data_IF_277203246337
#
_entry.id   IF_277203246337
#
_cell.length_a   1.000
_cell.length_b   1.000
_cell.length_c   1.000
_cell.angle_alpha   90.00
_cell.angle_beta   90.00
_cell.angle_gamma   90.00
#
_symmetry.space_group_name_H-M   'P 1'
#
loop_
_entity.id
_entity.type
_entity.pdbx_description
1 polymer ?
#
# COMPACT_ATOMS: atom_id res chain seq x y z
N UNK A 1 -59.33 -46.31 -17.43
CA UNK A 1 -59.22 -45.36 -16.46
C UNK A 1 -58.05 -45.23 -16.25
N UNK A 2 -57.15 -43.83 -16.87
CA UNK A 2 -56.36 -43.17 -15.97
C UNK A 2 -54.93 -43.44 -15.57
N UNK A 3 -54.31 -42.81 -16.21
CA UNK A 3 -52.23 -43.10 -16.05
C UNK A 3 -52.08 -42.65 -14.28
N UNK A 4 -51.21 -43.28 -14.62
CA UNK A 4 -50.02 -42.48 -13.70
C UNK A 4 -48.38 -43.04 -14.34
N UNK A 5 -47.83 -41.98 -14.54
CA UNK A 5 -46.45 -42.11 -15.23
C UNK A 5 -45.62 -41.37 -13.73
N UNK A 6 -44.39 -42.03 -13.00
CA UNK A 6 -43.51 -41.78 -12.33
C UNK A 6 -42.63 -41.00 -13.17
N UNK A 7 -42.29 -39.43 -12.85
CA UNK A 7 -41.07 -38.74 -13.85
C UNK A 7 -40.17 -39.46 -12.32
N UNK A 8 -38.63 -39.56 -12.42
CA UNK A 8 -37.81 -39.43 -11.57
C UNK A 8 -37.23 -37.75 -11.98
N UNK A 9 -37.34 -37.47 -10.76
CA UNK A 9 -36.22 -36.02 -10.74
C UNK A 9 -34.87 -36.09 -10.36
N UNK A 10 -34.31 -35.79 -10.97
CA UNK A 10 -32.61 -36.14 -10.94
C UNK A 10 -32.48 -34.37 -10.38
N UNK A 11 -32.45 -34.40 -9.05
CA UNK A 11 -31.13 -33.02 -8.32
C UNK A 11 -30.06 -33.41 -8.92
N UNK A 12 -29.57 -32.18 -9.30
CA UNK A 12 -28.34 -32.18 -9.75
C UNK A 12 -28.11 -31.13 -8.33
N UNK A 13 -26.48 -31.89 -7.78
CA UNK A 13 -26.11 -30.74 -7.10
C UNK A 13 -24.66 -29.88 -7.34
N UNK A 14 -24.85 -28.78 -7.36
CA UNK A 14 -23.58 -28.00 -7.75
C UNK A 14 -22.95 -27.73 -6.73
N UNK A 15 -22.04 -27.92 -6.97
CA UNK A 15 -20.53 -28.12 -5.82
C UNK A 15 -20.13 -26.44 -6.32
N UNK A 16 -20.51 -25.83 -5.60
CA UNK A 16 -20.26 -24.10 -5.28
C UNK A 16 -18.52 -23.84 -4.58
N UNK A 17 -17.75 -24.10 -6.04
CA UNK A 17 -16.42 -24.02 -5.30
C UNK A 17 -16.30 -22.22 -4.96
N UNK A 18 -16.45 -22.32 -3.44
CA UNK A 18 -16.20 -21.02 -3.13
C UNK A 18 -14.63 -20.33 -2.78
N UNK A 19 -13.91 -19.83 -4.49
CA UNK A 19 -12.89 -18.95 -4.69
C UNK A 19 -12.90 -17.45 -3.86
N UNK A 20 -12.20 -17.82 -2.29
CA UNK A 20 -11.75 -16.61 -1.72
C UNK A 20 -10.15 -15.68 -2.65
N UNK A 21 -10.86 -15.43 -3.61
CA UNK A 21 -9.92 -13.96 -4.09
C UNK A 21 -9.25 -13.05 -2.69
N UNK A 22 -8.15 -13.84 -2.10
CA UNK A 22 -7.58 -12.80 -1.21
C UNK A 22 -7.55 -11.12 -1.59
N UNK A 23 -7.32 -10.38 -1.00
CA UNK A 23 -7.05 -8.89 -1.31
C UNK A 23 -5.78 -9.09 -2.19
N UNK A 24 -5.62 -8.58 -3.87
CA UNK A 24 -4.57 -8.33 -4.76
C UNK A 24 -4.04 -6.73 -3.36
N UNK A 25 -2.58 -6.90 -3.21
CA UNK A 25 -1.69 -6.02 -2.43
C UNK A 25 -1.68 -5.07 -4.28
N UNK A 26 -2.17 -3.90 -3.91
CA UNK A 26 -1.60 -3.16 -4.81
C UNK A 26 -0.42 -3.14 -4.91
N UNK A 27 0.25 -3.29 -6.49
CA UNK A 27 1.89 -3.22 -6.60
C UNK A 27 2.29 -1.92 -6.03
N UNK A 28 1.62 -0.60 -6.11
CA UNK A 28 2.16 0.57 -5.65
C UNK A 28 1.10 1.28 -4.35
N UNK A 29 2.10 1.77 -3.44
CA UNK A 29 1.91 2.06 -2.40
C UNK A 29 2.27 3.96 -2.15
N UNK A 30 1.14 4.31 -1.36
CA UNK A 30 1.19 5.72 -1.49
C UNK A 30 1.59 6.10 0.09
N UNK A 31 3.01 7.11 -0.29
CA UNK A 31 4.00 7.18 1.06
C UNK A 31 3.48 9.08 0.97
N UNK A 32 3.64 9.62 2.31
CA UNK A 32 3.54 11.17 2.45
C UNK A 32 4.75 11.30 3.16
N UNK A 33 5.16 12.81 3.09
CA UNK A 33 5.73 13.41 4.52
C UNK A 33 5.91 14.92 4.32
N UNK A 34 5.31 14.90 6.01
CA UNK A 34 5.44 17.15 6.07
C UNK A 34 5.92 16.90 7.27
N UNK A 35 7.46 17.90 7.23
CA UNK A 35 7.96 18.50 7.98
C UNK A 35 8.66 20.00 7.78
N UNK A 36 9.72 20.39 8.68
CA UNK A 36 10.30 21.61 8.69
C UNK A 36 11.88 21.65 8.92
N UNK A 37 12.72 22.78 8.73
CA UNK A 37 13.86 22.98 9.25
C UNK A 37 14.12 22.22 10.95
N UNK A 38 13.25 22.48 11.79
CA UNK A 38 13.25 22.41 13.01
C UNK A 38 13.18 20.58 12.92
N UNK A 39 13.00 19.73 12.49
CA UNK A 39 12.82 18.60 12.33
C UNK A 39 14.34 17.96 12.38
N UNK A 40 15.30 19.23 11.56
CA UNK A 40 16.81 18.72 11.08
C UNK A 40 17.37 17.68 12.09
N UNK A 41 18.30 16.87 12.33
CA UNK A 41 19.02 16.23 13.32
C UNK A 41 20.29 15.96 12.63
N UNK A 42 21.60 16.46 13.53
CA UNK A 42 21.56 16.94 14.98
C UNK A 42 21.33 18.45 14.54
N UNK A 43 21.30 19.05 14.23
CA UNK A 43 21.26 20.45 14.42
C UNK A 43 19.75 21.02 12.82
N UNK A 44 19.34 22.03 13.93
CA UNK A 44 17.95 22.41 13.32
C UNK A 44 18.37 22.93 11.98
N UNK A 45 17.49 22.82 10.85
CA UNK A 45 18.08 23.51 9.44
C UNK A 45 18.02 25.12 9.68
N UNK A 46 16.53 25.38 8.40
CA UNK A 46 16.42 26.65 8.35
C UNK A 46 15.18 27.04 8.80
N UNK A 47 14.95 28.30 9.76
CA UNK A 47 14.07 28.43 10.66
C UNK A 47 12.61 28.61 8.99
N UNK A 48 11.61 28.67 9.93
CA UNK A 48 10.11 28.73 8.94
C UNK A 48 10.79 27.82 7.86
N UNK A 49 11.62 26.90 7.51
CA UNK A 49 11.73 26.23 6.12
C UNK A 49 10.53 25.12 6.56
N UNK A 50 10.09 24.82 5.43
CA UNK A 50 9.04 23.67 5.62
C UNK A 50 9.29 22.81 4.10
N UNK A 51 8.75 21.09 4.03
CA UNK A 51 9.10 20.52 2.98
C UNK A 51 8.01 19.50 3.39
N UNK A 52 7.68 19.11 1.85
CA UNK A 52 6.13 18.11 1.97
C UNK A 52 6.25 17.16 0.72
N UNK A 53 5.85 16.33 1.10
CA UNK A 53 6.55 15.21 -0.33
C UNK A 53 5.23 14.40 -0.25
N UNK A 54 4.72 14.22 -1.62
CA UNK A 54 3.92 12.66 -1.60
C UNK A 54 5.07 12.16 -2.81
N UNK A 55 4.83 10.62 -2.34
CA UNK A 55 5.63 9.49 -2.89
C UNK A 55 4.68 8.27 -3.27
N UNK A 56 4.84 7.84 -4.31
CA UNK A 56 3.97 6.51 -5.18
C UNK A 56 5.09 5.81 -5.42
N UNK A 57 5.16 4.39 -4.99
CA UNK A 57 6.08 3.39 -4.82
C UNK A 57 5.36 2.16 -5.15
N UNK A 58 5.78 1.90 -6.78
CA UNK A 58 6.26 0.82 -6.92
C UNK A 58 6.84 -0.56 -6.91
N UNK A 59 6.59 -1.52 -5.80
CA UNK A 59 7.50 -2.18 -5.10
C UNK A 59 8.14 -3.56 -5.90
N UNK A 60 7.14 -3.28 -7.46
CA UNK A 60 7.64 -4.88 -8.11
C UNK A 60 8.83 -4.04 -9.06
N UNK A 61 8.76 -3.14 -9.32
CA UNK A 61 9.56 -1.94 -10.04
C UNK A 61 11.11 -1.45 -9.81
N UNK A 62 10.88 -1.45 -8.14
CA UNK A 62 11.60 -0.36 -7.32
C UNK A 62 11.51 1.03 -8.34
N UNK A 63 10.35 1.63 -8.46
CA UNK A 63 10.20 2.90 -8.75
C UNK A 63 9.47 3.80 -8.12
N UNK A 64 10.10 4.82 -7.82
CA UNK A 64 9.16 6.25 -6.77
C UNK A 64 8.92 7.31 -7.46
N UNK A 65 7.78 7.51 -7.78
CA UNK A 65 6.89 8.41 -8.41
C UNK A 65 6.98 9.47 -7.29
N UNK A 66 7.48 10.79 -7.71
CA UNK A 66 7.50 11.89 -6.12
C UNK A 66 7.19 13.02 -6.96
N UNK A 67 6.27 14.18 -6.10
CA UNK A 67 6.74 15.31 -6.03
C UNK A 67 6.95 15.96 -4.59
N UNK A 68 8.23 16.53 -4.65
CA UNK A 68 8.67 17.25 -3.27
C UNK A 68 8.56 18.91 -3.32
N UNK A 69 7.44 19.81 -2.44
CA UNK A 69 7.46 20.33 -2.24
C UNK A 69 8.35 21.33 -0.85
N UNK A 70 8.83 22.55 -1.41
CA UNK A 70 9.88 23.24 -0.24
C UNK A 70 9.26 24.85 -0.32
N UNK A 71 9.38 25.13 1.08
CA UNK A 71 9.40 26.65 1.38
C UNK A 71 9.72 27.44 2.43
N UNK A 72 9.78 28.58 2.56
CA UNK A 72 10.92 29.45 3.57
C UNK A 72 12.81 29.10 2.93
N UNK A 73 12.39 28.86 2.20
CA UNK A 73 14.21 29.00 2.33
C UNK A 73 14.17 29.60 0.97
N UNK A 74 15.60 30.53 0.53
CA UNK A 74 16.15 31.74 -0.13
C UNK A 74 16.32 31.23 -1.40
N UNK A 75 17.57 30.23 -0.67
CA UNK A 75 18.48 29.35 -2.15
C UNK A 75 17.73 28.11 -2.45
N UNK A 76 18.06 27.64 -3.86
CA UNK A 76 17.63 26.78 -4.52
C UNK A 76 18.48 25.37 -4.20
N UNK A 77 17.24 24.27 -4.33
CA UNK A 77 17.84 22.95 -3.49
C UNK A 77 18.87 22.73 -4.36
N UNK A 78 19.82 22.16 -3.54
CA UNK A 78 21.23 22.16 -4.28
C UNK A 78 21.19 20.37 -4.22
N UNK A 79 20.31 19.51 -3.31
CA UNK A 79 20.73 18.18 -3.55
C UNK A 79 19.57 17.73 -2.33
N UNK A 80 18.69 16.48 -3.01
CA UNK A 80 17.62 15.88 -2.44
C UNK A 80 17.43 14.54 -1.71
N UNK A 81 17.12 13.82 -1.22
CA UNK A 81 17.21 12.32 -0.60
C UNK A 81 16.14 11.68 0.44
N UNK A 82 16.13 10.16 0.00
CA UNK A 82 15.20 9.65 1.11
C UNK A 82 16.12 9.49 1.91
N UNK A 83 16.47 8.93 2.72
CA UNK A 83 17.49 8.83 4.42
C UNK A 83 16.76 6.96 4.89
N UNK A 84 17.20 6.13 5.48
CA UNK A 84 16.80 5.73 6.46
C UNK A 84 17.10 5.45 7.53
N UNK A 85 16.11 6.04 8.65
CA UNK A 85 16.39 6.09 10.55
C UNK A 85 15.48 6.33 10.84
N UNK A 86 14.90 6.22 11.91
CA UNK A 86 13.58 6.81 12.86
C UNK A 86 13.48 8.42 12.99
N UNK A 87 12.79 8.92 13.12
CA UNK A 87 12.21 10.21 13.83
C UNK A 87 13.29 10.46 14.97
N UNK A 88 14.08 11.26 14.90
CA UNK A 88 15.10 12.32 15.56
C UNK A 88 16.59 11.51 15.48
N UNK A 89 16.62 10.87 14.42
CA UNK A 89 17.96 10.26 14.23
C UNK A 89 18.52 10.43 12.75
N UNK A 90 19.56 11.29 12.99
CA UNK A 90 20.52 10.91 11.12
C UNK A 90 21.05 9.48 10.53
N UNK A 91 20.07 9.11 9.50
CA UNK A 91 20.59 7.78 8.80
C UNK A 91 20.79 8.26 7.41
N UNK A 92 21.67 6.86 6.92
CA UNK A 92 22.07 6.78 5.68
C UNK A 92 21.52 7.11 4.44
N UNK A 93 21.79 7.61 3.22
CA UNK A 93 20.78 7.97 2.07
C UNK A 93 21.04 6.49 1.05
N UNK A 94 19.87 6.86 1.29
CA UNK A 94 18.97 4.70 0.81
C UNK A 94 18.70 5.24 -1.20
N UNK A 95 17.90 6.56 -0.85
CA UNK A 95 17.49 7.34 -2.84
C UNK A 95 17.72 8.71 -2.93
N UNK A 96 18.03 8.98 -4.35
CA UNK A 96 18.59 9.81 -4.49
C UNK A 96 17.49 10.59 -5.40
N UNK A 97 17.18 12.04 -5.33
CA UNK A 97 15.82 12.66 -5.75
C UNK A 97 16.70 13.49 -6.92
N UNK A 98 15.73 13.88 -7.60
CA UNK A 98 15.84 15.15 -9.09
C UNK A 98 15.78 16.57 -7.95
N UNK A 99 16.90 17.36 -7.43
CA UNK A 99 16.80 18.55 -7.10
C UNK A 99 15.90 19.65 -7.87
N UNK A 100 16.43 19.35 -9.71
CA UNK A 100 15.67 20.43 -10.11
C UNK A 100 14.31 20.10 -10.73
N UNK A 101 13.66 18.91 -10.43
CA UNK A 101 12.46 18.22 -10.38
C UNK A 101 11.91 19.22 -9.47
N UNK A 102 12.71 18.86 -7.99
CA UNK A 102 11.92 19.77 -6.57
C UNK A 102 11.49 21.43 -6.98
N UNK A 103 13.03 22.09 -7.48
CA UNK A 103 12.95 23.23 -7.74
C UNK A 103 12.13 23.96 -8.79
N UNK A 104 11.47 23.00 -9.71
CA UNK A 104 10.63 23.42 -10.79
C UNK A 104 9.51 22.93 -10.18
N UNK A 105 8.55 22.34 -9.25
CA UNK A 105 7.63 22.27 -8.91
C UNK A 105 7.15 21.00 -9.32
N UNK A 106 7.67 20.05 -10.02
CA UNK A 106 7.12 19.25 -11.13
C UNK A 106 7.57 17.80 -10.05
N UNK A 107 6.58 16.62 -10.78
CA UNK A 107 6.47 15.19 -10.55
C UNK A 107 7.98 15.10 -11.01
N UNK A 108 8.63 13.99 -10.58
CA UNK A 108 9.63 12.83 -10.95
C UNK A 108 9.80 11.14 -10.57
N UNK A 109 10.96 10.78 -11.04
CA UNK A 109 11.04 9.16 -10.72
C UNK A 109 12.24 9.20 -10.62
N UNK A 110 12.23 8.49 -8.82
CA UNK A 110 13.49 7.57 -8.81
C UNK A 110 13.96 6.31 -8.83
N UNK A 111 14.55 5.73 -9.28
CA UNK A 111 15.07 3.89 -9.24
C UNK A 111 15.70 3.61 -7.21
N UNK A 112 15.01 2.34 -7.31
CA UNK A 112 15.77 1.94 -5.67
C UNK A 112 15.73 0.73 -6.04
N UNK A 113 16.50 -0.13 -5.46
CA UNK A 113 15.92 -1.90 -5.35
C UNK A 113 14.80 -1.96 -4.50
N UNK A 114 13.87 -3.29 -5.54
CA UNK A 114 13.00 -3.53 -5.25
C UNK A 114 12.49 -4.02 -4.09
N UNK A 115 13.45 -4.53 -3.10
CA UNK A 115 13.22 -5.10 -1.91
C UNK A 115 13.42 -3.77 -0.81
N UNK A 116 14.27 -2.52 -1.42
CA UNK A 116 14.20 -1.46 -0.56
C UNK A 116 13.04 -0.69 -0.70
N UNK A 117 12.06 -0.64 -1.78
CA UNK A 117 11.01 0.18 -2.17
C UNK A 117 10.25 -0.69 -1.55
N UNK A 118 9.97 -2.01 -1.30
CA UNK A 118 8.94 -2.73 -0.32
C UNK A 118 9.66 -2.24 1.09
N UNK A 119 10.35 -2.29 0.97
CA UNK A 119 10.55 -1.59 2.76
C UNK A 119 10.01 -0.30 3.11
N UNK A 120 10.74 0.64 2.26
CA UNK A 120 9.57 1.98 2.49
C UNK A 120 8.60 2.27 2.19
N UNK A 121 7.81 1.08 1.47
CA UNK A 121 6.22 0.83 1.64
C UNK A 121 5.67 0.20 2.61
N UNK A 122 6.80 -0.63 3.44
CA UNK A 122 6.27 -1.48 4.44
C UNK A 122 6.34 -0.72 5.78
N UNK A 123 7.42 -0.06 6.60
CA UNK A 123 7.90 0.23 7.48
C UNK A 123 8.17 2.37 7.07
N UNK A 124 6.94 2.91 6.19
CA UNK A 124 7.69 4.46 5.85
C UNK A 124 8.19 5.29 7.18
N UNK A 125 7.97 5.28 8.42
CA UNK A 125 8.36 5.41 9.24
C UNK A 125 9.67 5.44 9.51
N UNK A 126 10.88 4.15 9.34
CA UNK A 126 11.79 4.36 9.53
C UNK A 126 12.88 4.84 8.12
N UNK A 127 11.82 5.97 7.24
CA UNK A 127 12.32 6.76 6.39
C UNK A 127 12.28 8.39 6.68
N UNK A 128 12.98 9.05 5.83
CA UNK A 128 12.35 10.23 5.73
C UNK A 128 12.55 10.96 4.68
N UNK A 129 12.54 12.29 4.20
CA UNK A 129 13.04 13.45 3.01
C UNK A 129 13.84 14.15 3.37
N UNK A 130 15.23 14.38 3.10
CA UNK A 130 15.71 15.46 3.56
C UNK A 130 16.09 16.39 2.21
N UNK A 131 16.14 17.69 2.51
CA UNK A 131 16.53 18.42 1.11
C UNK A 131 17.66 19.50 1.88
N UNK A 132 18.69 20.06 1.12
CA UNK A 132 19.57 20.39 1.11
C UNK A 132 19.91 22.10 0.27
N UNK A 133 20.45 22.71 0.88
CA UNK A 133 21.19 24.02 0.10
C UNK A 133 22.33 24.40 0.32
N UNK A 134 23.12 25.62 -0.26
CA UNK A 134 24.17 25.70 -0.12
C UNK A 134 24.89 26.05 1.69
N UNK A 135 23.93 27.01 2.11
CA UNK A 135 24.19 27.21 3.22
C UNK A 135 23.63 25.89 4.70
N UNK A 136 22.78 25.36 4.11
CA UNK A 136 22.39 23.97 4.66
C UNK A 136 23.15 22.59 4.19
N UNK A 137 24.18 22.55 3.85
CA UNK A 137 24.54 20.60 3.55
C UNK A 137 24.30 20.19 4.10
N UNK A 138 23.80 20.26 5.46
CA UNK A 138 23.55 19.06 6.58
C UNK A 138 21.98 18.80 6.11
N UNK A 139 21.18 19.51 5.39
CA UNK A 139 19.85 19.63 5.26
C UNK A 139 18.82 21.37 6.27
N UNK A 140 18.16 21.60 5.16
CA UNK A 140 17.75 22.85 5.52
C UNK A 140 16.23 22.14 5.89
N UNK A 141 15.65 21.34 5.50
CA UNK A 141 14.09 21.08 6.08
C UNK A 141 14.05 18.87 5.78
N UNK A 142 13.69 18.35 6.85
CA UNK A 142 12.89 17.68 6.75
C UNK A 142 12.03 17.14 7.71
N UNK A 143 11.21 15.81 6.59
CA UNK A 143 10.17 14.94 7.21
C UNK A 143 10.03 13.98 7.00
N UNK A 144 9.81 13.31 8.02
CA UNK A 144 9.67 11.62 8.23
C UNK A 144 8.52 11.33 7.59
N UNK A 145 8.79 10.40 7.01
CA UNK A 145 7.43 9.42 6.01
C UNK A 145 6.88 8.82 6.95
N UNK A 146 5.46 8.58 6.20
CA UNK A 146 4.07 7.98 7.05
C UNK A 146 3.32 7.16 5.85
N UNK A 147 2.67 6.19 6.23
CA UNK A 147 1.66 6.34 5.30
C UNK A 147 0.82 7.04 4.80
N UNK A 148 0.28 7.36 3.48
CA UNK A 148 -0.97 7.92 3.12
C UNK A 148 -2.18 7.73 3.78
N UNK A 149 -3.00 8.33 3.83
CA UNK A 149 -4.07 8.39 4.45
C UNK A 149 -5.04 7.10 3.27
N UNK A 150 -5.88 6.50 3.84
CA UNK A 150 -6.62 5.95 2.56
C UNK A 150 -8.15 6.45 2.04
N UNK A 151 -7.47 6.93 0.96
CA UNK A 151 -7.97 7.89 -0.12
C UNK A 151 -7.46 8.74 -0.88
N UNK A 152 -6.05 8.90 -0.74
CA UNK A 152 -5.22 9.38 -1.76
C UNK A 152 -4.66 8.10 -2.40
N UNK A 153 -5.09 8.42 -3.57
CA UNK A 153 -4.68 7.08 -4.68
C UNK A 153 -4.59 8.48 -6.02
N UNK A 154 -3.47 9.07 -6.27
CA UNK A 154 -2.86 9.31 -8.02
C UNK A 154 -3.54 8.48 -8.60
N UNK A 155 -3.91 9.23 -9.78
CA UNK A 155 -5.24 8.59 -10.55
C UNK A 155 -4.04 8.19 -11.66
N UNK A 156 -3.31 6.84 -11.47
CA UNK A 156 -3.02 6.33 -11.93
C UNK A 156 -3.28 6.12 -13.47
N UNK A 157 -2.80 6.00 -14.75
CA UNK A 157 -3.74 6.78 -15.77
C UNK A 157 -4.87 5.13 -16.40
N UNK A 158 -4.79 4.29 -15.81
CA UNK A 158 -5.77 3.30 -15.41
C UNK A 158 -5.11 2.32 -16.77
N UNK A 159 -4.43 1.52 -17.54
CA UNK A 159 -3.82 1.34 -18.36
C UNK A 159 -3.49 -0.36 -17.90
N UNK A 160 -4.76 -1.07 -17.21
CA UNK A 160 -4.92 -2.33 -17.15
C UNK A 160 -5.41 -2.85 -16.19
N UNK A 161 -6.81 -2.69 -15.86
CA UNK A 161 -7.15 -4.27 -16.19
C UNK A 161 -8.96 -3.82 -15.83
N UNK A 162 -9.82 -4.18 -16.84
CA UNK A 162 -11.22 -4.22 -16.96
C UNK A 162 -11.92 -5.14 -15.95
N UNK A 163 -12.90 -4.57 -14.93
CA UNK A 163 -13.34 -5.31 -14.09
C UNK A 163 -13.65 -4.63 -12.58
N UNK A 164 -14.68 -3.82 -13.03
CA UNK A 164 -16.14 -3.30 -12.08
C UNK A 164 -16.36 -4.76 -11.36
N UNK A 165 -16.00 -4.91 -9.55
CA UNK A 165 -17.46 -4.44 -9.19
C UNK A 165 -16.92 -3.34 -7.76
N UNK A 166 -17.25 -2.22 -7.32
CA UNK A 166 -17.76 -1.64 -6.54
C UNK A 166 -18.55 -2.85 -5.38
N UNK A 167 -18.20 -3.44 -4.28
CA UNK A 167 -18.66 -3.16 -3.04
C UNK A 167 -18.52 -3.07 -2.12
N UNK A 168 -19.71 -2.58 -1.02
CA UNK A 168 -20.09 -1.95 0.45
C UNK A 168 -19.27 -3.07 1.12
N UNK A 169 -18.60 -2.59 2.60
CA UNK A 169 -18.47 -3.66 3.38
C UNK A 169 -19.34 -4.49 4.10
N UNK A 170 -19.03 -5.49 3.99
CA UNK A 170 -19.20 -6.64 4.97
C UNK A 170 -18.79 -7.06 5.96
N UNK A 171 -18.66 -6.63 7.60
CA UNK A 171 -17.92 -7.54 8.46
C UNK A 171 -18.36 -9.03 8.72
N UNK A 172 -17.43 -9.54 8.60
CA UNK A 172 -17.66 -11.18 8.90
C UNK A 172 -17.27 -11.51 10.28
N UNK A 173 -18.66 -12.03 10.70
CA UNK A 173 -18.29 -12.41 12.42
C UNK A 173 -18.57 -13.74 12.20
N UNK A 174 -17.80 -14.90 12.12
CA UNK A 174 -17.68 -15.78 12.20
C UNK A 174 -18.44 -16.56 13.41
N UNK A 175 -19.76 -16.97 13.26
CA UNK A 175 -20.18 -18.34 14.39
C UNK A 175 -19.73 -19.62 13.57
N UNK A 176 -19.22 -20.84 14.08
CA UNK A 176 -19.61 -21.81 13.68
C UNK A 176 -20.86 -22.58 14.19
N UNK A 177 -20.87 -23.44 13.71
CA UNK A 177 -21.85 -24.92 14.10
C UNK A 177 -21.25 -25.77 12.88
N UNK A 178 -20.73 -27.01 13.96
CA UNK A 178 -20.21 -28.31 13.08
C UNK A 178 -20.89 -29.32 12.61
N UNK A 179 -20.23 -30.08 11.78
CA UNK A 179 -21.00 -31.23 11.23
C UNK A 179 -21.01 -32.46 12.30
N UNK A 180 -22.37 -33.19 12.38
CA UNK A 180 -21.89 -34.39 13.00
C UNK A 180 -22.79 -35.33 11.70
N UNK A 181 -21.85 -35.96 11.10
CA UNK A 181 -22.60 -37.64 11.09
C UNK A 181 -21.70 -38.60 11.09
N UNK A 182 -22.61 -39.37 11.89
CA UNK A 182 -22.17 -41.08 12.42
C UNK A 182 -23.68 -41.84 12.24
N UNK A 183 -24.42 -42.71 11.54
CA UNK A 183 -23.74 -43.93 10.97
C UNK A 183 -24.92 -44.74 10.14
N UNK A 184 -24.07 -45.21 9.12
CA UNK A 184 -25.33 -46.36 8.57
C UNK A 184 -25.39 -47.62 9.69
N UNK A 185 -26.38 -48.85 9.82
CA UNK A 185 -26.54 -49.39 10.16
C UNK A 185 -27.78 -50.60 9.31
N UNK A 186 -27.80 -51.33 8.13
CA UNK A 186 -29.26 -51.86 7.35
C UNK A 186 -28.97 -53.26 7.86
N UNK A 187 -29.86 -54.14 8.10
CA UNK A 187 -30.10 -55.32 8.55
C UNK A 187 -31.30 -55.60 7.79
N UNK A 188 -31.65 -56.46 6.69
CA UNK A 188 -32.38 -57.31 5.85
C UNK A 188 -33.26 -58.37 6.40
N UNK A 189 -34.13 -58.47 6.82
CA UNK A 189 -35.16 -59.91 5.88
C UNK A 189 -35.37 -60.65 7.31
N UNK A 190 -36.76 -61.20 7.33
CA UNK A 190 -37.80 -62.00 7.78
C UNK A 190 -38.56 -62.69 8.11
N UNK A 191 -39.66 -63.38 7.00
CA UNK A 191 -40.87 -63.46 7.31
C UNK A 191 -41.68 -64.26 8.81
N UNK A 192 -43.17 -63.86 8.36
CA UNK A 192 -43.99 -64.76 9.19
C UNK A 192 -43.87 -66.37 9.61
N UNK A 193 -44.51 -66.65 11.18
CA UNK A 193 -45.18 -67.68 11.58
C UNK A 193 -46.19 -67.17 12.35
#
# INVERSE_FOLDING_TARGET
MRAASLGAVLTAAALLVLSTAGPALADQVSVTGSGSGAEEVPEPGENDATVEGDFTIDTEKGMITYTVTVAGNDEDVAAAHIHQAPRGEAGDVVVTLDANAINAGTEATAMADPALAAEIAASPEAFYVNVHSPSFPAGFARAQLEAAAPGSVPAGDGSSASGVPTVIGVALVTAGVGALALGVARRRGGASA
#
